data_IF_241623111757
#
_entry.id   IF_241623111757
#
_cell.length_a   1.000
_cell.length_b   1.000
_cell.length_c   1.000
_cell.angle_alpha   90.00
_cell.angle_beta   90.00
_cell.angle_gamma   90.00
#
_symmetry.space_group_name_H-M   'P 1'
#
loop_
_entity.id
_entity.type
_entity.pdbx_description
1 polymer ?
#
# COMPACT_ATOMS: atom_id res chain seq x y z
N UNK A 1 7.85 -17.76 15.66
CA UNK A 1 8.77 -17.96 14.63
C UNK A 1 9.72 -18.28 14.53
N UNK A 2 9.90 -19.26 12.92
CA UNK A 2 11.62 -19.10 12.48
C UNK A 2 11.95 -17.96 12.06
N UNK A 3 13.31 -17.64 11.96
CA UNK A 3 14.10 -16.15 11.43
C UNK A 3 13.67 -15.84 10.16
N UNK A 4 13.47 -17.28 9.67
CA UNK A 4 13.38 -17.18 8.13
C UNK A 4 12.24 -16.94 7.87
N UNK A 5 10.95 -17.59 8.49
CA UNK A 5 9.46 -16.89 7.88
C UNK A 5 9.16 -15.67 8.57
N UNK A 6 10.03 -15.08 9.33
CA UNK A 6 9.99 -13.77 9.52
C UNK A 6 10.16 -13.04 8.55
N UNK A 7 11.72 -13.42 8.43
CA UNK A 7 12.34 -12.39 6.70
C UNK A 7 10.65 -12.81 5.80
N UNK A 8 10.77 -14.10 5.34
CA UNK A 8 10.02 -14.48 4.16
C UNK A 8 8.43 -13.44 4.81
N UNK A 9 8.03 -13.75 5.50
CA UNK A 9 6.68 -12.38 5.71
C UNK A 9 7.05 -10.93 6.00
N UNK A 10 8.31 -10.78 5.99
CA UNK A 10 8.16 -9.02 5.96
C UNK A 10 8.72 -8.75 4.24
N UNK A 11 9.31 -9.82 3.91
CA UNK A 11 9.39 -9.33 1.95
C UNK A 11 7.89 -9.76 1.88
N UNK A 12 7.06 -10.41 1.87
CA UNK A 12 5.51 -10.55 0.98
C UNK A 12 4.83 -9.84 1.52
N UNK A 13 4.52 -9.49 2.19
CA UNK A 13 3.70 -8.42 3.09
C UNK A 13 3.37 -7.52 2.23
N UNK A 14 4.38 -6.73 2.27
CA UNK A 14 4.31 -5.23 1.58
C UNK A 14 3.60 -5.67 -0.45
N UNK A 15 3.88 -6.76 -1.18
CA UNK A 15 3.26 -7.26 -1.63
C UNK A 15 2.06 -7.59 -2.41
N UNK A 16 2.00 -8.04 -1.19
CA UNK A 16 0.02 -8.95 -0.74
C UNK A 16 -0.78 -7.46 -0.59
N UNK A 17 0.17 -6.61 0.44
CA UNK A 17 -0.95 -5.44 0.36
C UNK A 17 -1.09 -4.39 -0.72
N UNK A 18 -0.24 -4.44 -1.46
CA UNK A 18 -0.05 -3.58 -2.90
C UNK A 18 -1.03 -4.10 -3.50
N UNK A 19 -1.19 -5.13 -3.91
CA UNK A 19 -1.81 -6.08 -4.76
C UNK A 19 -3.75 -5.90 -3.99
N UNK A 20 -3.94 -6.49 -2.71
CA UNK A 20 -5.20 -6.31 -2.18
C UNK A 20 -5.57 -5.19 -2.33
N UNK A 21 -4.64 -3.43 -1.64
CA UNK A 21 -4.92 -2.05 -2.61
C UNK A 21 -5.57 -1.69 -3.60
N UNK A 22 -4.72 -2.48 -4.86
CA UNK A 22 -5.24 -2.21 -6.08
C UNK A 22 -6.78 -3.27 -6.62
N UNK A 23 -6.83 -4.07 -5.77
CA UNK A 23 -8.02 -4.99 -6.16
C UNK A 23 -9.15 -4.17 -5.24
N UNK A 24 -8.85 -3.31 -4.72
CA UNK A 24 -9.92 -2.66 -4.06
C UNK A 24 -10.40 -1.34 -4.25
N UNK A 25 -9.33 -0.39 -4.43
CA UNK A 25 -9.36 1.08 -5.25
C UNK A 25 -9.27 0.97 -7.21
N UNK A 26 -8.57 0.64 -7.26
CA UNK A 26 -8.85 0.13 -9.07
C UNK A 26 -10.00 -0.07 -9.64
N UNK A 27 -10.63 0.84 -10.21
CA UNK A 27 -11.72 -0.24 -10.95
C UNK A 27 -11.39 -0.52 -11.95
N UNK A 28 -12.44 -1.86 -12.09
CA UNK A 28 -12.27 -2.51 -13.64
C UNK A 28 -12.45 -1.88 -14.60
N UNK A 29 -12.16 -2.57 -15.47
CA UNK A 29 -12.39 -1.97 -17.39
C UNK A 29 -14.03 -1.78 -17.49
N UNK A 30 -14.54 -2.99 -17.01
CA UNK A 30 -15.91 -2.85 -16.91
C UNK A 30 -16.40 -1.75 -16.58
N UNK A 31 -16.38 -1.73 -15.00
CA UNK A 31 -16.94 -0.49 -14.16
C UNK A 31 -16.74 0.63 -15.11
N UNK A 32 -15.51 1.14 -14.91
CA UNK A 32 -14.98 2.66 -15.71
C UNK A 32 -15.97 2.51 -17.05
N UNK A 33 -15.95 0.81 -17.75
CA UNK A 33 -16.89 1.86 -18.73
C UNK A 33 -18.60 1.58 -18.89
N UNK A 34 -18.88 1.13 -17.63
CA UNK A 34 -20.34 1.28 -16.77
C UNK A 34 -20.55 2.50 -16.29
N UNK A 35 -19.32 3.27 -15.70
CA UNK A 35 -19.46 4.49 -15.50
C UNK A 35 -19.05 5.86 -16.13
N UNK A 36 -18.74 5.53 -17.48
CA UNK A 36 -18.37 6.31 -18.25
C UNK A 36 -17.29 6.75 -18.35
N UNK A 37 -16.29 6.44 -17.34
CA UNK A 37 -14.70 7.10 -17.02
C UNK A 37 -13.86 6.46 -18.02
N UNK A 38 -13.39 7.82 -18.75
CA UNK A 38 -12.23 8.05 -19.99
C UNK A 38 -10.92 7.03 -19.40
N UNK A 39 -10.65 5.92 -20.40
CA UNK A 39 -9.24 4.79 -20.13
C UNK A 39 -8.32 5.82 -19.59
N UNK A 40 -7.64 7.01 -20.01
CA UNK A 40 -6.59 7.67 -19.82
C UNK A 40 -6.81 8.61 -18.21
N UNK A 41 -7.81 9.00 -17.84
CA UNK A 41 -8.19 9.24 -16.71
C UNK A 41 -8.11 8.00 -15.93
N UNK A 42 -8.21 7.36 -16.08
CA UNK A 42 -8.10 5.78 -14.90
C UNK A 42 -6.55 6.12 -14.99
N UNK A 43 -5.62 5.89 -16.55
CA UNK A 43 -4.52 5.08 -16.12
C UNK A 43 -4.02 6.75 -15.27
N UNK A 44 -4.13 7.76 -15.51
CA UNK A 44 -3.34 8.65 -15.29
C UNK A 44 -3.78 9.22 -13.79
N UNK A 45 -4.56 8.77 -13.01
CA UNK A 45 -5.28 8.87 -11.58
C UNK A 45 -4.86 7.53 -10.71
N UNK A 46 -4.78 6.35 -11.25
CA UNK A 46 -4.52 5.11 -10.54
C UNK A 46 -3.09 4.71 -11.14
N UNK A 47 -2.10 5.42 -11.12
CA UNK A 47 -1.11 5.25 -11.16
C UNK A 47 0.01 6.05 -10.40
N UNK A 48 1.36 5.11 -10.46
CA UNK A 48 2.30 5.29 -9.35
C UNK A 48 3.18 6.50 -9.50
N UNK A 49 2.74 7.36 -11.00
CA UNK A 49 3.00 8.58 -11.44
C UNK A 49 2.22 9.66 -10.45
N UNK A 50 0.93 9.55 -10.56
CA UNK A 50 0.50 10.57 -9.35
C UNK A 50 0.80 10.40 -7.92
N UNK A 51 1.52 11.21 -7.61
CA UNK A 51 2.03 11.65 -6.14
C UNK A 51 0.56 11.47 -4.96
N UNK A 52 -0.73 11.20 -5.62
CA UNK A 52 -1.88 11.65 -4.30
C UNK A 52 -2.57 10.17 -4.93
N UNK A 53 -2.05 9.08 -5.50
CA UNK A 53 -1.98 8.06 -5.60
C UNK A 53 -1.14 7.15 -4.54
N UNK A 54 0.07 7.61 -5.18
CA UNK A 54 0.75 7.00 -3.94
C UNK A 54 1.54 7.16 -3.05
N UNK A 55 0.57 8.87 -2.03
CA UNK A 55 0.20 8.68 -1.12
C UNK A 55 -0.92 8.02 -0.46
N UNK A 56 -1.91 7.81 -1.22
CA UNK A 56 -2.88 7.37 -0.95
C UNK A 56 -2.67 5.63 -0.49
N UNK A 57 -1.94 4.94 -1.21
CA UNK A 57 -1.20 3.48 -1.32
C UNK A 57 -0.82 3.36 0.38
N UNK A 58 0.10 4.64 0.05
CA UNK A 58 0.94 4.12 1.51
C UNK A 58 0.56 4.79 3.17
N UNK A 59 -0.69 5.70 2.68
CA UNK A 59 -1.96 5.77 4.04
C UNK A 59 -2.75 4.77 4.74
N UNK A 60 -3.02 4.24 3.88
CA UNK A 60 -3.77 2.99 3.69
C UNK A 60 -3.50 1.84 4.25
N UNK A 61 -1.81 1.72 4.20
CA UNK A 61 -1.37 0.54 4.74
C UNK A 61 -0.29 1.19 5.77
N UNK A 62 -0.97 2.28 6.77
CA UNK A 62 -0.19 2.38 7.68
C UNK A 62 -0.18 1.60 8.95
N UNK A 63 -1.31 0.98 8.91
CA UNK A 63 -1.65 0.09 10.48
C UNK A 63 -1.35 -0.66 10.32
N UNK A 64 -1.01 -1.93 9.31
CA UNK A 64 -0.46 -3.24 8.97
C UNK A 64 0.90 -2.88 8.75
N UNK A 65 1.45 -1.71 8.24
CA UNK A 65 3.30 -1.46 8.51
C UNK A 65 3.08 -1.33 9.71
N UNK A 66 2.26 -0.76 10.74
CA UNK A 66 2.62 -0.24 12.57
C UNK A 66 2.89 -1.58 12.67
N UNK A 67 1.53 -2.47 12.49
CA UNK A 67 1.94 -3.81 12.65
C UNK A 67 3.37 -5.05 12.46
N UNK A 68 3.81 -4.65 11.31
CA UNK A 68 5.10 -5.43 10.65
C UNK A 68 5.95 -4.75 11.70
N UNK A 69 6.28 -3.40 11.37
CA UNK A 69 7.24 -2.90 12.63
C UNK A 69 6.81 -3.62 14.15
N UNK A 70 6.14 -3.47 14.77
CA UNK A 70 6.14 -4.12 15.90
C UNK A 70 6.21 -5.54 16.26
N UNK A 71 6.08 -6.38 14.87
CA UNK A 71 6.26 -7.94 15.15
C UNK A 71 7.85 -7.38 14.80
N UNK A 72 9.12 -6.72 14.35
CA UNK A 72 9.78 -7.08 14.03
C UNK A 72 9.92 -7.52 12.38
N UNK A 73 9.23 -7.24 12.00
CA UNK A 73 8.96 -8.14 10.32
C UNK A 73 9.50 -6.77 9.40
N UNK A 74 9.65 -5.40 10.22
CA UNK A 74 10.61 -4.40 8.85
C UNK A 74 12.10 -4.17 9.67
N UNK A 75 13.17 -5.25 8.94
CA UNK A 75 14.21 -4.93 9.31
C UNK A 75 15.18 -4.37 7.71
N UNK A 76 16.54 -3.94 8.06
CA UNK A 76 16.95 -3.42 7.16
C UNK A 76 17.22 -4.41 5.92
N UNK A 77 17.04 -5.44 5.70
CA UNK A 77 16.62 -6.39 4.95
C UNK A 77 15.61 -6.65 3.87
N UNK A 78 14.12 -6.11 4.80
CA UNK A 78 13.30 -6.36 3.83
C UNK A 78 12.52 -4.75 3.63
N UNK A 79 13.16 -3.99 4.16
CA UNK A 79 12.86 -2.26 4.45
C UNK A 79 12.85 -1.94 2.52
N UNK A 80 13.92 -2.63 1.85
CA UNK A 80 13.92 -2.77 0.22
C UNK A 80 12.38 -3.24 -0.37
N UNK A 81 11.82 -4.13 -0.05
CA UNK A 81 10.41 -4.75 -0.71
C UNK A 81 9.50 -3.35 -0.24
N UNK A 82 9.52 -2.86 0.67
CA UNK A 82 8.46 -1.81 1.29
C UNK A 82 8.73 -0.44 0.59
N UNK A 83 9.55 -0.44 -0.19
CA UNK A 83 10.64 0.68 -0.53
C UNK A 83 9.54 0.70 -2.17
N UNK A 84 10.22 -0.40 -2.52
CA UNK A 84 9.85 -1.00 -3.90
C UNK A 84 8.73 -0.75 -4.28
N UNK A 85 7.83 -1.35 -3.27
CA UNK A 85 6.05 -2.06 -3.73
C UNK A 85 5.42 -0.35 -3.12
N UNK A 86 6.01 0.92 -3.05
CA UNK A 86 5.58 2.10 -2.95
C UNK A 86 4.50 1.92 -1.69
N UNK A 87 4.74 1.10 -0.36
CA UNK A 87 3.93 1.18 0.92
C UNK A 87 4.96 1.06 1.99
N UNK A 88 6.07 2.27 1.49
CA UNK A 88 7.09 2.80 2.41
C UNK A 88 6.05 3.88 2.80
N UNK A 89 6.61 4.26 4.21
CA UNK A 89 5.81 5.84 4.72
C UNK A 89 5.82 5.53 6.49
N UNK A 90 5.11 6.56 6.74
CA UNK A 90 5.04 7.29 8.07
C UNK A 90 4.38 6.07 8.87
N UNK A 91 4.56 5.14 10.07
CA UNK A 91 4.14 4.31 10.82
C UNK A 91 2.58 5.04 11.41
N UNK A 92 1.79 4.54 11.99
CA UNK A 92 0.59 4.58 12.45
C UNK A 92 0.55 4.62 14.15
N UNK A 93 0.48 6.14 14.26
CA UNK A 93 0.69 6.07 16.15
C UNK A 93 -0.47 5.69 16.75
N UNK A 94 -1.55 5.27 16.45
CA UNK A 94 -3.12 4.23 17.05
C UNK A 94 -3.13 4.06 15.94
N UNK A 95 -4.52 2.68 16.24
CA UNK A 95 -4.97 1.58 14.99
C UNK A 95 -5.79 2.98 14.19
N UNK A 96 -6.83 2.78 13.36
CA UNK A 96 -7.43 3.67 12.29
C UNK A 96 -6.66 4.95 12.63
N UNK A 97 -5.90 5.61 13.02
CA UNK A 97 -5.03 7.01 12.51
C UNK A 97 -6.02 7.34 11.20
N UNK A 98 -6.51 8.83 11.65
CA UNK A 98 -7.07 9.27 10.53
C UNK A 98 -6.24 9.93 9.39
N UNK A 99 -6.10 9.68 7.92
CA UNK A 99 -5.56 9.76 7.31
C UNK A 99 -4.99 11.86 7.15
N UNK A 100 -3.62 12.37 7.55
CA UNK A 100 -3.79 14.12 7.75
C UNK A 100 -3.77 14.30 6.71
N UNK A 101 -4.13 13.88 5.51
CA UNK A 101 -4.38 14.46 3.88
C UNK A 101 -5.85 15.30 3.78
N UNK A 102 -7.08 14.83 4.88
CA UNK A 102 -8.47 15.58 5.48
C UNK A 102 -8.35 17.22 5.49
N UNK A 103 -7.08 17.57 5.47
CA UNK A 103 -6.83 19.25 6.19
C UNK A 103 -6.16 19.90 5.12
#
# INVERSE_FOLDING_TARGET
MSRFNRLALGLTTPAVMRIGFWAIVVPSRQDATLLGIPRDVLRETYSMRNPDFRRLLAESCADVRSLADANGMRTRLTLWSWRLTGTDGRLSRYRNEPSRAAA
#
